data_IF_919359426491
#
_entry.id   IF_919359426491
#
_cell.length_a   1.000
_cell.length_b   1.000
_cell.length_c   1.000
_cell.angle_alpha   90.00
_cell.angle_beta   90.00
_cell.angle_gamma   90.00
#
_symmetry.space_group_name_H-M   'P 1'
#
loop_
_entity.id
_entity.type
_entity.pdbx_description
1 polymer ?
#
# COMPACT_ATOMS: atom_id res chain seq x y z
N UNK A 1 -7.44 6.63 13.72
CA UNK A 1 -6.56 7.24 14.66
C UNK A 1 -6.15 8.54 13.15
N UNK A 2 -4.80 8.30 13.23
CA UNK A 2 -4.08 9.18 11.75
C UNK A 2 -5.16 10.06 11.04
N UNK A 3 -5.77 9.13 10.14
CA UNK A 3 -6.61 9.97 9.55
C UNK A 3 -7.60 10.56 9.93
N UNK A 4 -8.38 10.64 10.89
CA UNK A 4 -9.42 11.19 11.81
C UNK A 4 -8.45 12.69 12.04
N UNK A 5 -6.97 12.39 12.78
CA UNK A 5 -5.75 13.09 13.53
C UNK A 5 -5.92 14.16 12.01
N UNK A 6 -5.24 14.01 11.04
CA UNK A 6 -5.37 14.83 10.04
C UNK A 6 -6.49 15.46 9.27
N UNK A 7 -7.67 14.71 9.22
CA UNK A 7 -9.43 15.26 9.20
C UNK A 7 -8.96 16.70 9.68
N UNK A 8 -9.13 16.09 11.26
CA UNK A 8 -9.51 17.24 12.30
C UNK A 8 -8.71 18.79 11.79
N UNK A 9 -6.65 18.06 12.12
CA UNK A 9 -5.69 19.36 11.83
C UNK A 9 -5.84 20.26 10.68
N UNK A 10 -6.65 19.54 9.08
CA UNK A 10 -6.43 20.01 8.45
C UNK A 10 -8.48 20.98 8.27
N UNK A 11 -8.91 20.64 8.81
CA UNK A 11 -10.28 21.55 9.39
C UNK A 11 -9.86 22.87 9.96
N UNK A 12 -8.93 22.45 11.46
CA UNK A 12 -8.25 23.37 11.80
C UNK A 12 -7.61 24.50 11.20
N UNK A 13 -7.08 24.16 10.10
CA UNK A 13 -6.25 24.88 9.32
C UNK A 13 -7.19 25.97 8.14
N UNK A 14 -8.23 25.26 7.84
CA UNK A 14 -9.23 26.19 7.14
C UNK A 14 -10.03 26.91 7.83
N UNK A 15 -10.04 27.06 9.30
CA UNK A 15 -11.30 27.51 9.90
C UNK A 15 -11.94 27.08 10.51
N UNK A 16 -12.33 25.51 10.14
CA UNK A 16 -13.50 24.71 10.06
C UNK A 16 -13.67 23.86 11.67
N UNK A 17 -14.18 23.48 12.39
CA UNK A 17 -14.34 22.65 13.69
C UNK A 17 -14.99 21.35 13.07
N UNK A 18 -15.56 21.30 12.06
CA UNK A 18 -15.83 19.92 10.89
C UNK A 18 -14.60 19.67 10.42
N UNK A 19 -14.55 17.91 10.78
CA UNK A 19 -13.58 17.08 9.90
C UNK A 19 -14.03 17.29 8.36
N UNK A 20 -12.93 17.49 8.03
CA UNK A 20 -12.49 17.56 6.69
C UNK A 20 -11.79 16.79 5.53
N UNK A 21 -12.31 16.66 4.83
CA UNK A 21 -11.45 15.39 3.70
C UNK A 21 -9.76 15.43 3.73
N UNK A 22 -8.61 15.27 3.76
CA UNK A 22 -7.52 16.08 3.53
C UNK A 22 -7.19 15.81 2.04
N UNK A 23 -7.11 16.58 1.09
CA UNK A 23 -6.62 16.04 -0.78
C UNK A 23 -5.15 15.92 -0.56
N UNK A 24 -4.66 14.61 0.22
CA UNK A 24 -3.09 14.29 -0.03
C UNK A 24 -2.55 15.11 -1.80
N UNK A 25 -3.26 14.63 -2.71
CA UNK A 25 -2.47 14.82 -3.84
C UNK A 25 -2.36 16.07 -3.92
N UNK A 26 -3.20 17.36 -3.86
CA UNK A 26 -2.64 18.74 -3.73
C UNK A 26 -1.80 19.21 -2.89
N UNK A 27 -1.89 18.46 -1.82
CA UNK A 27 -0.12 18.71 -0.76
C UNK A 27 0.85 18.09 -1.32
N UNK A 28 0.94 17.12 -2.04
CA UNK A 28 1.98 16.64 -2.89
C UNK A 28 2.41 17.41 -4.02
N UNK A 29 1.11 17.71 -4.86
CA UNK A 29 1.51 19.12 -6.28
C UNK A 29 2.21 20.16 -5.93
N UNK A 30 1.78 20.49 -4.90
CA UNK A 30 2.23 21.95 -4.15
C UNK A 30 2.94 21.93 -2.96
N UNK A 31 4.14 21.54 -2.82
CA UNK A 31 4.65 21.54 -0.99
C UNK A 31 5.57 22.96 -0.47
N UNK A 32 5.14 23.94 -1.61
CA UNK A 32 5.66 25.20 -1.44
C UNK A 32 4.70 26.02 -0.89
N UNK A 33 3.58 25.65 -1.09
CA UNK A 33 2.29 26.07 -0.71
C UNK A 33 0.91 25.76 0.15
N UNK A 34 1.39 24.47 -0.22
CA UNK A 34 0.44 23.37 0.82
C UNK A 34 1.52 22.40 1.63
N UNK A 35 1.58 22.17 2.71
CA UNK A 35 2.35 21.79 3.91
C UNK A 35 2.22 21.36 4.57
N UNK A 36 2.96 20.65 5.43
CA UNK A 36 2.28 19.80 6.79
C UNK A 36 3.73 19.95 7.76
N UNK A 37 3.43 20.35 8.99
CA UNK A 37 4.33 21.47 9.82
C UNK A 37 4.62 19.95 10.96
N UNK A 38 5.35 19.69 11.84
CA UNK A 38 5.51 18.87 12.89
C UNK A 38 4.95 17.45 12.72
N UNK A 39 5.33 16.72 11.51
CA UNK A 39 5.48 15.54 11.13
C UNK A 39 6.51 14.71 11.89
N UNK A 40 7.18 13.89 12.40
CA UNK A 40 8.06 12.90 12.38
C UNK A 40 9.61 13.22 12.01
N UNK A 41 10.74 13.47 12.08
CA UNK A 41 11.67 13.50 11.16
C UNK A 41 11.93 12.39 10.26
N UNK A 42 11.85 12.45 8.76
CA UNK A 42 11.73 11.53 7.62
C UNK A 42 10.55 10.56 7.49
N UNK A 43 9.55 11.42 7.78
CA UNK A 43 8.15 11.27 7.77
C UNK A 43 7.94 12.02 6.31
N UNK A 44 7.49 11.85 5.12
CA UNK A 44 6.79 12.38 4.14
C UNK A 44 5.74 12.60 4.88
N UNK A 45 4.70 13.56 4.53
CA UNK A 45 3.19 13.60 4.34
C UNK A 45 2.40 12.95 3.16
N UNK A 46 1.48 12.08 3.55
CA UNK A 46 1.20 11.04 2.60
C UNK A 46 0.19 10.30 3.35
N UNK A 47 -0.84 10.02 2.62
CA UNK A 47 -1.84 9.54 2.90
C UNK A 47 -1.45 8.03 4.19
N UNK A 48 -2.73 8.11 5.10
CA UNK A 48 -2.31 6.89 5.96
C UNK A 48 -1.80 5.47 6.06
N UNK A 49 -2.76 5.43 4.72
CA UNK A 49 -2.34 4.02 4.17
C UNK A 49 -1.84 3.61 3.42
N UNK A 50 -0.31 4.75 3.19
CA UNK A 50 1.17 4.53 3.01
C UNK A 50 2.17 4.00 3.99
N UNK A 51 1.55 4.17 4.88
CA UNK A 51 2.10 4.47 6.27
C UNK A 51 2.14 3.11 7.24
N UNK A 52 3.36 2.10 7.30
CA UNK A 52 3.37 0.61 8.47
C UNK A 52 2.82 1.58 9.55
N UNK A 53 2.26 0.47 10.10
CA UNK A 53 1.92 0.51 12.04
C UNK A 53 3.02 1.63 12.46
N UNK A 54 4.45 0.94 12.98
CA UNK A 54 4.87 1.81 13.66
C UNK A 54 5.38 3.50 13.04
N UNK A 55 5.14 3.82 11.52
CA UNK A 55 4.95 5.47 11.06
C UNK A 55 3.80 6.37 11.63
N UNK A 56 2.63 5.17 12.08
CA UNK A 56 1.41 5.51 11.93
C UNK A 56 1.60 5.87 13.67
N UNK A 57 1.97 5.02 14.53
CA UNK A 57 2.17 5.46 15.94
C UNK A 57 3.05 6.28 16.32
N UNK A 58 4.56 6.59 15.61
CA UNK A 58 4.81 8.01 15.40
C UNK A 58 4.50 9.01 15.08
N UNK A 59 3.80 9.16 14.34
CA UNK A 59 2.54 10.25 14.21
C UNK A 59 1.81 10.36 14.77
N UNK A 60 1.08 9.74 15.36
CA UNK A 60 0.14 10.04 16.31
C UNK A 60 0.80 10.48 17.90
N UNK A 61 1.85 9.84 18.15
CA UNK A 61 2.83 10.72 19.66
C UNK A 61 3.06 12.31 19.17
N UNK A 62 3.16 12.78 18.49
CA UNK A 62 3.60 13.87 17.69
C UNK A 62 2.56 14.62 17.27
N UNK A 63 1.18 14.32 17.33
CA UNK A 63 -0.12 14.83 16.57
C UNK A 63 -0.48 16.17 16.83
N UNK A 64 -0.13 16.37 18.15
CA UNK A 64 -0.62 18.19 18.86
C UNK A 64 0.49 18.94 18.04
N UNK A 65 1.82 18.48 17.57
CA UNK A 65 2.33 19.36 16.89
C UNK A 65 2.39 19.40 15.14
N UNK A 66 1.61 18.57 14.84
CA UNK A 66 0.89 18.55 13.41
C UNK A 66 0.10 19.48 12.74
N UNK A 67 0.65 20.53 11.60
CA UNK A 67 -0.56 21.67 11.77
C UNK A 67 -0.12 21.71 9.92
N UNK A 68 -1.54 22.24 9.46
CA UNK A 68 -1.64 22.02 8.12
C UNK A 68 -1.43 23.67 8.06
N UNK A 69 -0.42 24.08 7.01
CA UNK A 69 -0.38 25.34 6.19
C UNK A 69 -0.57 25.52 4.97
N UNK A 70 -1.79 26.23 4.98
CA UNK A 70 -2.46 26.61 3.06
C UNK A 70 -2.46 28.53 2.94
N UNK A 71 -0.68 28.52 2.46
CA UNK A 71 -0.41 29.52 2.12
C UNK A 71 -1.58 30.13 0.36
N UNK A 72 -1.76 28.71 -0.33
CA UNK A 72 -2.70 29.40 -0.83
C UNK A 72 -3.83 28.57 -1.42
N UNK A 73 -4.56 28.83 -1.15
CA UNK A 73 -6.30 28.30 -0.52
C UNK A 73 -7.03 27.89 -1.73
N UNK A 74 -6.66 28.85 -2.87
CA UNK A 74 -7.15 28.49 -4.17
C UNK A 74 -6.29 27.20 -4.82
N UNK A 75 -5.79 26.72 -4.19
CA UNK A 75 -5.31 25.14 -4.73
C UNK A 75 -6.29 24.02 -4.40
N UNK A 76 -6.89 24.31 -3.61
CA UNK A 76 -7.94 23.58 -2.94
C UNK A 76 -8.96 23.37 -3.30
N UNK A 77 -9.19 24.64 -3.94
CA UNK A 77 -10.77 25.04 -4.35
C UNK A 77 -11.06 24.45 -6.20
N UNK A 78 -12.19 23.98 -6.78
CA UNK A 78 -12.32 23.79 -7.91
C UNK A 78 -13.30 24.36 -7.82
N UNK A 79 -13.75 25.34 -8.72
CA UNK A 79 -15.02 26.18 -8.92
C UNK A 79 -16.16 24.93 -8.78
N UNK A 80 -17.08 25.64 -7.18
CA UNK A 80 -18.45 25.60 -7.06
C UNK A 80 -19.33 26.22 -7.92
N UNK A 81 -20.24 25.63 -9.08
CA UNK A 81 -21.11 25.96 -9.40
C UNK A 81 -21.61 24.73 -9.89
N UNK A 82 -21.76 24.00 -8.69
CA UNK A 82 -23.38 23.58 -8.57
C UNK A 82 -24.06 23.78 -7.07
N UNK A 83 -25.71 23.89 -7.82
CA UNK A 83 -26.61 24.14 -7.36
C UNK A 83 -27.09 22.69 -6.40
N UNK A 84 -27.29 22.88 -4.79
CA UNK A 84 -28.22 22.05 -4.01
C UNK A 84 -28.19 20.19 -4.88
N UNK A 85 -27.73 20.09 -3.46
CA UNK A 85 -28.41 18.42 -3.31
C UNK A 85 -27.60 17.78 -2.20
N UNK A 86 -28.56 17.44 -1.33
CA UNK A 86 -28.55 16.56 0.20
C UNK A 86 -27.63 15.21 -0.55
N UNK A 87 -26.77 14.90 1.14
CA UNK A 87 -25.85 13.97 0.88
C UNK A 87 -26.12 13.07 -0.13
N UNK A 88 -24.70 12.76 -0.83
CA UNK A 88 -24.58 11.12 -1.77
C UNK A 88 -22.58 11.62 -1.48
N UNK A 89 -22.48 10.00 -1.42
CA UNK A 89 -20.55 10.10 -1.49
C UNK A 89 -19.88 10.27 -2.58
N UNK A 90 -19.18 11.08 -2.48
CA UNK A 90 -18.24 11.50 -3.18
C UNK A 90 -17.59 10.38 -4.36
N UNK A 91 -17.78 10.53 -5.68
CA UNK A 91 -17.18 9.21 -6.36
C UNK A 91 -15.46 8.85 -6.05
N UNK A 92 -14.89 10.31 -6.32
CA UNK A 92 -13.42 9.97 -6.34
C UNK A 92 -12.38 9.37 -5.02
N UNK A 93 -13.12 9.26 -3.95
CA UNK A 93 -12.35 8.63 -2.87
C UNK A 93 -12.70 7.04 -2.87
N UNK A 94 -13.47 6.81 -3.76
CA UNK A 94 -14.20 5.28 -3.76
C UNK A 94 -13.69 4.49 -5.33
N UNK A 95 -13.25 5.61 -6.19
CA UNK A 95 -12.15 5.07 -7.07
C UNK A 95 -10.53 4.67 -6.36
N UNK A 96 -10.13 5.84 -6.03
CA UNK A 96 -9.00 5.09 -5.03
C UNK A 96 -8.98 3.85 -4.60
N UNK A 97 -9.67 3.68 -3.89
CA UNK A 97 -9.97 2.15 -2.82
C UNK A 97 -10.31 1.32 -3.56
N UNK A 98 -10.98 1.71 -4.86
CA UNK A 98 -11.74 0.49 -5.44
C UNK A 98 -10.10 0.06 -5.96
N UNK A 99 -9.38 0.69 -6.83
CA UNK A 99 -8.07 0.62 -7.19
C UNK A 99 -7.13 0.29 -7.27
N UNK A 100 -7.09 0.99 -5.84
CA UNK A 100 -5.73 -0.11 -4.65
C UNK A 100 -6.30 -1.10 -3.67
N UNK A 101 -7.42 -1.37 -3.74
CA UNK A 101 -7.93 -3.05 -3.51
C UNK A 101 -7.67 -3.88 -4.72
N UNK A 102 -8.36 -3.47 -5.54
CA UNK A 102 -8.09 -4.19 -7.14
C UNK A 102 -6.77 -4.64 -7.47
N UNK A 103 -5.63 -3.58 -7.35
CA UNK A 103 -3.99 -3.85 -7.65
C UNK A 103 -3.70 -4.71 -6.35
N UNK A 104 -3.91 -4.64 -5.33
CA UNK A 104 -3.14 -5.28 -3.95
C UNK A 104 -3.68 -7.10 -4.76
N UNK A 105 -5.05 -7.22 -4.77
CA UNK A 105 -5.71 -8.55 -5.29
C UNK A 105 -5.03 -9.00 -6.50
N UNK A 106 -4.74 -8.28 -7.23
CA UNK A 106 -4.25 -8.58 -8.30
C UNK A 106 -2.96 -9.08 -8.32
N UNK A 107 -2.09 -8.12 -8.10
CA UNK A 107 -0.32 -8.47 -7.13
C UNK A 107 -0.31 -9.81 -6.80
N UNK A 108 -1.44 -10.01 -5.38
CA UNK A 108 -0.92 -11.41 -4.47
C UNK A 108 -1.77 -12.48 -5.57
N UNK A 109 -3.02 -12.49 -6.83
CA UNK A 109 -3.05 -13.47 -7.72
C UNK A 109 -2.07 -13.94 -8.12
N UNK A 110 -1.04 -12.96 -8.52
CA UNK A 110 0.23 -13.15 -9.35
C UNK A 110 1.54 -13.60 -8.54
N UNK A 111 1.56 -13.30 -7.46
CA UNK A 111 2.57 -13.66 -6.45
C UNK A 111 2.38 -15.24 -6.19
N UNK A 112 0.92 -15.56 -5.97
CA UNK A 112 0.33 -16.71 -5.60
C UNK A 112 0.39 -17.69 -6.74
N UNK A 113 0.34 -17.24 -8.13
CA UNK A 113 0.26 -17.99 -9.30
C UNK A 113 2.37 -18.40 -9.43
N UNK A 114 2.56 -17.68 -9.39
CA UNK A 114 4.08 -17.72 -9.58
C UNK A 114 4.87 -18.35 -8.57
N UNK A 115 4.41 -18.07 -7.52
CA UNK A 115 4.96 -19.55 -6.09
C UNK A 115 4.51 -20.86 -6.27
N UNK A 116 3.27 -21.13 -6.71
CA UNK A 116 2.64 -22.11 -6.93
C UNK A 116 3.01 -22.82 -8.40
N UNK A 117 3.46 -21.99 -9.48
CA UNK A 117 4.31 -22.59 -10.66
C UNK A 117 5.92 -22.93 -9.89
N UNK A 118 6.57 -22.16 -8.98
CA UNK A 118 7.95 -22.53 -8.55
C UNK A 118 8.08 -23.79 -8.08
N UNK A 119 6.72 -24.36 -7.41
CA UNK A 119 6.49 -25.17 -6.11
C UNK A 119 6.13 -26.73 -7.47
N UNK A 120 5.79 -26.56 -8.79
CA UNK A 120 5.43 -27.41 -9.64
C UNK A 120 3.52 -27.61 -9.21
N UNK A 121 2.80 -26.54 -8.62
CA UNK A 121 1.34 -26.73 -8.70
C UNK A 121 0.57 -25.76 -9.50
N UNK A 122 -0.44 -26.61 -9.74
CA UNK A 122 -1.51 -25.67 -10.87
C UNK A 122 -2.11 -25.11 -10.11
N UNK A 123 -2.17 -24.95 -8.96
CA UNK A 123 -3.15 -24.15 -8.29
C UNK A 123 -2.41 -23.16 -7.54
N UNK A 124 -3.25 -21.55 -7.31
CA UNK A 124 -2.66 -20.72 -6.79
C UNK A 124 -2.47 -20.64 -4.74
N UNK A 125 -0.90 -20.49 -4.87
CA UNK A 125 -1.07 -21.02 -2.97
C UNK A 125 -0.62 -19.23 -2.37
N UNK A 126 -0.85 -19.16 -0.81
CA UNK A 126 -0.59 -18.61 -0.45
C UNK A 126 0.93 -18.20 -0.69
N UNK A 127 1.49 -16.95 -0.80
CA UNK A 127 3.12 -17.16 -0.27
C UNK A 127 3.03 -16.94 1.09
N UNK A 128 3.90 -17.69 1.78
CA UNK A 128 4.44 -17.24 3.21
C UNK A 128 5.54 -16.40 3.06
N UNK A 129 5.38 -15.06 3.01
CA UNK A 129 6.21 -13.71 3.11
C UNK A 129 7.08 -13.48 4.12
N UNK A 130 6.96 -14.07 5.54
CA UNK A 130 8.08 -14.03 6.39
C UNK A 130 8.65 -15.28 6.58
N UNK A 131 8.78 -16.01 5.50
CA UNK A 131 9.56 -17.43 5.38
C UNK A 131 10.74 -17.09 4.32
N UNK A 132 10.20 -16.64 3.18
CA UNK A 132 11.05 -15.92 2.63
C UNK A 132 11.94 -14.75 2.73
N UNK A 133 11.54 -14.12 3.79
CA UNK A 133 12.30 -12.92 4.45
C UNK A 133 13.24 -13.25 5.70
N UNK A 134 12.91 -14.29 5.84
CA UNK A 134 14.29 -15.14 7.10
C UNK A 134 15.09 -16.65 6.25
N UNK A 135 14.81 -16.24 4.76
CA UNK A 135 15.54 -17.72 4.04
C UNK A 135 15.86 -17.41 2.77
N UNK A 136 16.72 -15.68 2.44
CA UNK A 136 16.64 -15.34 1.52
C UNK A 136 17.97 -15.98 0.36
N UNK A 137 18.64 -16.96 0.97
CA UNK A 137 20.11 -17.24 0.44
C UNK A 137 19.03 -18.69 -0.31
N UNK A 138 17.99 -19.31 0.29
CA UNK A 138 17.15 -20.24 -0.24
C UNK A 138 15.62 -20.37 -0.75
N UNK A 139 14.99 -19.09 -0.49
CA UNK A 139 13.56 -18.69 -0.91
C UNK A 139 14.07 -16.83 -1.26
N UNK A 140 13.84 -16.86 -2.63
CA UNK A 140 13.93 -15.22 -3.40
C UNK A 140 13.03 -15.25 -4.70
N UNK A 141 12.91 -14.16 -5.24
CA UNK A 141 12.39 -13.61 -6.23
C UNK A 141 12.88 -12.79 -7.19
N UNK A 142 13.14 -13.36 -8.28
CA UNK A 142 13.78 -13.00 -9.34
C UNK A 142 12.64 -11.89 -10.15
N UNK A 143 13.30 -10.93 -10.83
CA UNK A 143 12.46 -10.31 -12.44
C UNK A 143 11.60 -9.21 -11.73
N UNK A 144 11.71 -8.97 -10.28
CA UNK A 144 10.60 -7.71 -9.86
C UNK A 144 11.00 -6.31 -10.61
N UNK A 145 9.72 -5.39 -10.52
CA UNK A 145 10.96 -4.26 -10.79
C UNK A 145 11.81 -3.52 -10.49
N UNK A 146 12.53 -3.15 -10.56
CA UNK A 146 13.75 -2.13 -10.62
C UNK A 146 13.53 -1.29 -9.29
N UNK A 147 14.59 -1.74 -8.33
CA UNK A 147 13.82 -0.57 -6.88
C UNK A 147 12.84 -1.57 -6.14
N UNK A 148 12.15 -2.09 -6.72
CA UNK A 148 10.77 -3.20 -5.53
C UNK A 148 11.38 -3.87 -5.25
N UNK A 149 11.47 -4.19 -3.79
CA UNK A 149 12.04 -4.95 -3.13
C UNK A 149 10.73 -6.39 -2.96
N UNK A 150 11.23 -7.91 -2.45
CA UNK A 150 10.12 -8.45 -2.38
C UNK A 150 9.25 -8.22 -1.15
N UNK A 151 7.84 -8.18 -1.42
CA UNK A 151 6.95 -7.87 0.16
C UNK A 151 5.66 -7.84 -0.05
N UNK A 152 4.82 -7.99 0.90
CA UNK A 152 3.35 -8.06 0.32
C UNK A 152 2.60 -7.00 -0.06
N UNK A 153 1.79 -7.30 -1.22
CA UNK A 153 1.31 -5.80 -1.42
C UNK A 153 0.50 -5.11 -0.75
N UNK A 154 0.59 -5.14 0.20
CA UNK A 154 -0.31 -4.41 1.18
C UNK A 154 0.57 -3.33 1.57
N UNK A 155 2.01 -3.66 1.26
CA UNK A 155 3.19 -2.51 1.80
C UNK A 155 3.09 -1.68 0.69
N UNK A 156 3.15 -1.56 -0.69
CA UNK A 156 3.00 -0.66 -2.02
C UNK A 156 1.68 -0.33 -1.74
N UNK A 157 1.85 1.10 -2.83
CA UNK A 157 1.09 2.19 -3.03
C UNK A 157 0.70 1.72 -4.69
N UNK A 158 -0.22 2.60 -5.30
CA UNK A 158 -0.50 2.17 -6.44
C UNK A 158 0.43 2.05 -7.72
N UNK A 159 1.05 3.29 -7.49
CA UNK A 159 2.61 3.13 -8.47
C UNK A 159 3.42 1.89 -8.81
N UNK A 160 3.66 1.31 -7.43
CA UNK A 160 4.11 -0.05 -7.23
C UNK A 160 3.34 -1.07 -7.87
N UNK A 161 2.44 -1.08 -7.04
CA UNK A 161 1.29 -2.36 -7.20
C UNK A 161 1.54 -2.30 -9.54
N UNK A 162 1.11 -1.22 -10.20
CA UNK A 162 0.92 -1.01 -11.25
C UNK A 162 2.57 -1.71 -12.08
N UNK A 163 3.61 -1.06 -11.81
CA UNK A 163 4.72 -1.44 -11.92
C UNK A 163 5.08 -2.79 -11.93
N UNK A 164 4.46 -3.40 -10.76
CA UNK A 164 4.44 -5.05 -10.76
C UNK A 164 3.97 -5.73 -11.62
N UNK A 165 2.35 -4.99 -11.63
CA UNK A 165 1.38 -5.94 -12.64
C UNK A 165 2.17 -6.25 -14.03
N UNK A 166 2.59 -5.29 -14.77
CA UNK A 166 3.32 -5.16 -15.98
C UNK A 166 4.49 -5.49 -15.98
N UNK A 167 5.41 -5.93 -15.17
CA UNK A 167 6.06 -6.49 -14.97
C UNK A 167 6.14 -8.06 -14.93
N UNK A 168 4.93 -8.14 -14.46
CA UNK A 168 4.59 -10.16 -14.15
C UNK A 168 5.30 -10.83 -14.41
N UNK A 169 5.00 -11.07 -15.96
CA UNK A 169 6.07 -11.64 -16.83
C UNK A 169 7.22 -12.27 -16.60
N UNK A 170 7.90 -11.42 -15.93
CA UNK A 170 9.65 -11.14 -15.71
C UNK A 170 9.20 -12.58 -14.24
N UNK A 171 8.67 -11.90 -13.62
CA UNK A 171 8.62 -12.27 -12.11
C UNK A 171 8.73 -13.90 -12.27
N UNK A 172 9.72 -14.15 -11.15
CA UNK A 172 10.20 -16.03 -10.78
C UNK A 172 10.44 -16.34 -9.19
N UNK A 173 9.64 -16.96 -9.19
CA UNK A 173 9.97 -17.67 -7.50
C UNK A 173 10.89 -18.49 -7.40
N UNK A 174 12.32 -18.38 -6.65
CA UNK A 174 12.86 -19.60 -6.70
C UNK A 174 12.72 -20.13 -5.27
N UNK A 175 12.72 -21.25 -5.39
CA UNK A 175 12.30 -22.26 -4.26
C UNK A 175 13.13 -23.09 -4.25
N UNK A 176 14.66 -23.24 -3.07
CA UNK A 176 15.70 -24.23 -3.25
C UNK A 176 15.40 -25.04 -2.64
N UNK A 177 14.85 -24.88 -1.43
CA UNK A 177 14.82 -25.72 -0.13
C UNK A 177 13.08 -25.56 -0.18
N UNK A 178 11.85 -26.48 -0.91
CA UNK A 178 10.92 -26.52 -0.57
C UNK A 178 10.11 -27.14 0.57
N UNK A 179 10.60 -27.94 1.69
CA UNK A 179 10.67 -28.28 2.70
C UNK A 179 10.12 -26.75 3.64
N UNK A 180 11.19 -25.66 3.13
CA UNK A 180 10.98 -24.78 4.41
C UNK A 180 9.21 -24.26 3.91
N UNK A 181 8.61 -24.64 3.27
CA UNK A 181 7.35 -23.96 2.80
C UNK A 181 6.10 -24.73 2.82
N UNK A 182 6.71 -26.49 2.42
CA UNK A 182 5.64 -27.12 2.55
C UNK A 182 4.44 -27.42 3.81
N UNK A 183 5.60 -26.56 4.97
CA UNK A 183 4.64 -26.26 6.37
C UNK A 183 3.69 -25.52 6.57
N UNK A 184 3.74 -24.50 5.54
CA UNK A 184 2.89 -23.59 5.30
C UNK A 184 1.72 -23.86 4.06
N UNK A 185 1.65 -24.67 3.35
CA UNK A 185 0.76 -25.52 2.38
C UNK A 185 -0.06 -26.21 3.14
N UNK A 186 -1.14 -26.17 2.70
CA UNK A 186 -2.60 -27.05 2.63
C UNK A 186 -2.12 -28.19 2.69
N UNK A 187 -2.60 -29.54 3.75
CA UNK A 187 -2.36 -30.94 3.47
C UNK A 187 -2.06 -31.40 2.53
N UNK A 188 -3.16 -31.11 1.54
CA UNK A 188 -3.49 -32.09 0.22
C UNK A 188 -2.56 -31.26 -0.87
N UNK A 189 -1.86 -30.18 -0.89
CA UNK A 189 -0.97 -29.75 -1.52
C UNK A 189 0.65 -30.57 -0.80
N UNK A 190 0.86 -30.17 0.22
CA UNK A 190 1.99 -30.62 0.35
C UNK A 190 2.58 -32.06 0.36
N UNK A 191 2.14 -32.99 -0.27
CA UNK A 191 1.96 -34.14 -0.50
C UNK A 191 2.63 -34.35 -2.05
N UNK A 192 2.26 -33.42 -2.88
CA UNK A 192 2.88 -33.13 -3.93
C UNK A 192 4.49 -32.53 -4.76
N UNK A 193 4.24 -31.82 -3.46
CA UNK A 193 5.87 -31.04 -3.23
C UNK A 193 7.28 -32.16 -3.48
N UNK A 194 6.75 -33.10 -2.22
CA UNK A 194 7.93 -34.21 -1.83
C UNK A 194 7.90 -35.10 -2.53
N UNK A 195 7.78 -35.25 -4.05
CA UNK A 195 7.87 -36.22 -4.90
C UNK A 195 9.22 -35.71 -5.98
N UNK A 196 9.82 -34.92 -5.60
CA UNK A 196 10.72 -34.92 -7.00
C UNK A 196 12.19 -34.82 -6.49
N UNK A 197 12.75 -35.44 -4.87
CA UNK A 197 13.68 -35.88 -4.67
C UNK A 197 13.91 -37.37 -5.06
N UNK A 198 14.16 -37.61 -5.85
CA UNK A 198 15.19 -39.55 -6.01
C UNK A 198 16.65 -39.26 -6.59
#
# INVERSE_FOLDING_TARGET
MVDQLFCRKFAEALGSTEPKAVPYQKFEAHPTDLYVEGLPENIPFRSPSWYGIPRLEKILQVGNRIKFVIKKPELLTITSTEVTQPRTNMPVKEDWNVRITKLRKQVEEIFNMKFAQALGLSEAVKVPYPVFESNPDHLYVEGLPEGIPFRSPTWFGIPRLERIVRGSGKIKFIVKKPELVTSYLPPELACKVNTSGK
#
